data_IF_388515160179
#
_entry.id   IF_388515160179
#
_cell.length_a   1.000
_cell.length_b   1.000
_cell.length_c   1.000
_cell.angle_alpha   90.00
_cell.angle_beta   90.00
_cell.angle_gamma   90.00
#
_symmetry.space_group_name_H-M   'P 1'
#
loop_
_entity.id
_entity.type
_entity.pdbx_description
1 polymer ?
#
# COMPACT_ATOMS: atom_id res chain seq x y z
N UNK A 1 -11.62 -16.57 -2.64
CA UNK A 1 -11.24 -15.96 -2.17
C UNK A 1 -11.86 -14.19 -2.60
N UNK A 2 -11.77 -13.13 -1.86
CA UNK A 2 -12.22 -11.93 -2.37
C UNK A 2 -11.14 -11.39 -2.87
N UNK A 3 -10.85 -10.52 -4.08
CA UNK A 3 -9.97 -9.76 -4.16
C UNK A 3 -9.97 -8.14 -5.10
N UNK A 4 -9.29 -7.46 -4.69
CA UNK A 4 -9.00 -6.41 -4.86
C UNK A 4 -7.81 -6.05 -5.38
N UNK A 5 -7.67 -4.85 -6.43
CA UNK A 5 -6.22 -4.13 -6.82
C UNK A 5 -6.09 -2.49 -7.03
N UNK A 6 -6.43 -1.83 -5.59
CA UNK A 6 -6.85 -0.48 -5.77
C UNK A 6 -5.82 0.40 -6.00
N UNK A 7 -5.87 1.72 -7.11
CA UNK A 7 -5.25 2.31 -7.97
C UNK A 7 -4.72 3.44 -6.90
N UNK A 8 -5.54 3.49 -6.12
CA UNK A 8 -5.68 4.99 -5.24
C UNK A 8 -5.99 4.55 -3.98
N UNK A 9 -5.66 5.68 -2.93
CA UNK A 9 -6.04 5.71 -1.43
C UNK A 9 -7.83 5.38 -1.42
N UNK A 10 -8.47 6.27 -2.22
CA UNK A 10 -9.66 6.34 -2.12
C UNK A 10 -10.26 4.60 -2.21
N UNK A 11 -9.70 3.53 -3.15
CA UNK A 11 -10.13 2.47 -3.76
C UNK A 11 -9.60 1.57 -2.12
N UNK A 12 -8.34 1.69 -1.70
CA UNK A 12 -7.40 1.13 -1.17
C UNK A 12 -8.50 1.00 0.13
N UNK A 13 -9.41 2.33 0.62
CA UNK A 13 -9.87 2.22 1.97
C UNK A 13 -11.21 1.40 1.91
N UNK A 14 -11.79 1.81 0.31
CA UNK A 14 -13.13 0.93 0.14
C UNK A 14 -12.93 -0.10 0.44
N UNK A 15 -11.88 -0.74 -0.04
CA UNK A 15 -11.57 -2.81 -0.46
C UNK A 15 -11.33 -2.62 1.41
N UNK A 16 -10.44 -2.17 1.93
CA UNK A 16 -10.27 -2.49 3.19
C UNK A 16 -11.71 -2.34 4.41
N UNK A 17 -12.59 -1.46 4.05
CA UNK A 17 -14.16 -1.53 5.01
C UNK A 17 -14.64 -2.44 4.66
N UNK A 18 -14.11 -2.94 3.33
CA UNK A 18 -15.33 -3.58 2.81
C UNK A 18 -15.27 -5.36 3.29
N UNK A 19 -13.47 -5.47 3.07
CA UNK A 19 -12.67 -6.83 3.50
C UNK A 19 -13.61 -7.32 4.90
N UNK A 20 -12.89 -6.35 5.95
CA UNK A 20 -13.40 -6.48 7.79
C UNK A 20 -14.40 -6.65 8.02
N UNK A 21 -15.48 -6.22 7.24
CA UNK A 21 -17.10 -6.74 7.35
C UNK A 21 -17.61 -8.25 7.09
N UNK A 22 -16.98 -8.66 6.23
CA UNK A 22 -17.10 -9.88 5.45
C UNK A 22 -16.21 -11.05 6.35
N UNK A 23 -16.70 -12.09 6.64
CA UNK A 23 -15.90 -13.36 7.21
C UNK A 23 -15.27 -13.60 6.09
N UNK A 24 -13.77 -14.56 6.11
CA UNK A 24 -13.61 -15.29 5.17
C UNK A 24 -11.89 -14.04 5.11
N UNK A 25 -10.99 -14.80 4.02
CA UNK A 25 -10.27 -13.81 3.79
C UNK A 25 -10.42 -12.74 2.41
N UNK A 26 -9.76 -12.35 2.10
CA UNK A 26 -9.83 -11.10 0.75
C UNK A 26 -8.03 -10.76 0.34
N UNK A 27 -8.13 -11.04 -0.45
CA UNK A 27 -6.67 -10.42 -1.30
C UNK A 27 -6.76 -9.20 -1.52
N UNK A 28 -6.08 -8.39 -1.01
CA UNK A 28 -5.60 -6.84 -1.50
C UNK A 28 -4.33 -6.56 -1.92
N UNK A 29 -3.78 -6.71 -3.75
CA UNK A 29 -2.93 -6.33 -4.35
C UNK A 29 -2.74 -4.62 -4.51
N UNK A 30 -1.44 -4.19 -3.44
CA UNK A 30 -1.32 -2.76 -3.98
C UNK A 30 0.11 -2.71 -4.70
N UNK A 31 -0.33 -2.69 -6.09
CA UNK A 31 0.78 -2.10 -7.31
C UNK A 31 1.56 -1.25 -7.39
N UNK A 32 2.58 -1.09 -6.89
CA UNK A 32 3.71 0.28 -6.90
C UNK A 32 4.67 -0.05 -7.53
N UNK A 33 5.52 0.91 -8.05
CA UNK A 33 6.63 1.28 -8.39
C UNK A 33 7.66 0.33 -8.26
N UNK A 34 8.37 -0.39 -8.97
CA UNK A 34 9.43 -1.13 -8.29
C UNK A 34 10.62 -0.77 -7.30
N UNK A 35 11.46 0.88 -7.73
CA UNK A 35 12.10 1.83 -7.40
C UNK A 35 11.51 2.86 -6.48
N UNK A 36 10.63 3.32 -6.15
CA UNK A 36 10.09 3.94 -5.59
C UNK A 36 10.04 4.12 -3.71
N UNK A 37 10.23 2.80 -3.51
CA UNK A 37 10.39 2.76 -2.03
C UNK A 37 11.53 2.36 -1.73
N UNK A 38 13.09 1.89 -2.41
CA UNK A 38 14.28 2.27 -2.20
C UNK A 38 14.53 3.48 -2.36
N UNK A 39 13.94 4.11 -3.69
CA UNK A 39 14.71 5.56 -3.73
C UNK A 39 14.09 6.57 -2.49
N UNK A 40 12.58 6.20 -1.60
CA UNK A 40 12.29 7.21 -0.71
C UNK A 40 12.99 6.96 0.52
N UNK A 41 13.63 5.55 0.62
CA UNK A 41 14.01 5.49 1.74
C UNK A 41 15.79 5.83 1.86
N UNK A 42 16.42 5.78 0.59
CA UNK A 42 17.78 6.27 0.30
C UNK A 42 17.71 7.54 0.46
N UNK A 43 16.44 8.77 0.12
CA UNK A 43 16.40 9.98 0.21
C UNK A 43 16.04 10.35 1.72
N UNK A 44 15.51 9.90 2.65
CA UNK A 44 15.19 9.64 3.85
C UNK A 44 16.32 9.73 4.75
N UNK A 45 17.16 8.83 4.55
CA UNK A 45 18.61 8.21 5.03
C UNK A 45 19.48 9.70 4.99
N UNK A 46 19.65 10.01 3.79
CA UNK A 46 20.69 11.26 3.09
C UNK A 46 19.85 12.10 4.16
N UNK A 47 18.56 12.64 4.35
CA UNK A 47 17.90 13.65 4.91
C UNK A 47 18.51 13.60 6.84
N UNK A 48 18.24 12.83 6.97
CA UNK A 48 18.62 12.28 8.36
C UNK A 48 20.04 12.53 8.98
N UNK A 49 20.95 12.18 8.03
CA UNK A 49 22.60 12.60 8.25
C UNK A 49 22.80 13.81 8.02
N UNK A 50 21.95 14.60 7.54
CA UNK A 50 22.69 16.05 7.31
C UNK A 50 22.12 16.80 8.71
N UNK A 51 21.42 15.80 9.16
CA UNK A 51 21.21 16.79 10.94
C UNK A 51 21.97 16.11 11.98
#
# INVERSE_FOLDING_TARGET
>A
LKYHRPENWDALETALNTAWRQPGATLIELVVNDADGAQKLQHLLAQVSHL
#
